data_IF_362963991735
#
_entry.id   IF_362963991735
#
_cell.length_a   1.000
_cell.length_b   1.000
_cell.length_c   1.000
_cell.angle_alpha   90.00
_cell.angle_beta   90.00
_cell.angle_gamma   90.00
#
_symmetry.space_group_name_H-M   'P 1'
#
loop_
_entity.id
_entity.type
_entity.pdbx_description
1 polymer ?
#
# COMPACT_ATOMS: atom_id res chain seq x y z
N UNK A 1 -6.69 6.96 14.79
CA UNK A 1 -6.13 4.85 15.13
C UNK A 1 -4.30 5.30 15.59
N UNK A 2 -4.31 4.59 16.72
CA UNK A 2 -2.90 5.07 17.72
C UNK A 2 -2.22 4.18 16.51
N UNK A 3 -0.48 4.78 16.44
CA UNK A 3 0.33 3.87 15.64
C UNK A 3 0.44 2.64 15.90
N UNK A 4 0.22 1.73 17.49
CA UNK A 4 0.59 0.90 17.73
C UNK A 4 -0.86 -0.05 17.55
N UNK A 5 -1.54 0.33 16.90
CA UNK A 5 -2.55 -0.11 16.42
C UNK A 5 -2.30 -0.51 15.16
N UNK A 6 -2.37 0.63 14.25
CA UNK A 6 -1.45 0.13 13.03
C UNK A 6 -0.52 -0.82 12.71
N UNK A 7 0.44 -0.75 13.71
CA UNK A 7 1.70 -1.48 13.55
C UNK A 7 1.28 -3.30 14.22
N UNK A 8 0.15 -3.18 14.67
CA UNK A 8 0.00 -4.43 15.20
C UNK A 8 -0.68 -5.01 13.61
N UNK A 9 -2.23 -4.02 13.12
CA UNK A 9 -2.31 -4.52 11.93
C UNK A 9 -1.39 -4.85 10.65
N UNK A 10 -0.53 -4.05 10.60
CA UNK A 10 0.24 -4.32 9.48
C UNK A 10 1.37 -5.70 9.65
N UNK A 11 1.88 -5.52 10.72
CA UNK A 11 3.02 -7.08 11.24
C UNK A 11 2.12 -8.33 10.85
N UNK A 12 0.52 -8.28 11.66
CA UNK A 12 0.03 -9.54 11.36
C UNK A 12 -0.13 -10.04 10.50
N UNK A 13 -1.18 -8.68 9.09
CA UNK A 13 -1.13 -8.75 7.57
C UNK A 13 -0.20 -9.34 6.91
N UNK A 14 1.38 -9.09 7.48
CA UNK A 14 2.62 -10.04 6.90
C UNK A 14 2.87 -11.12 6.78
N UNK A 15 2.65 -11.30 8.30
CA UNK A 15 2.32 -12.96 8.71
C UNK A 15 1.28 -13.71 8.33
N UNK A 16 0.35 -13.01 8.00
CA UNK A 16 -1.01 -13.82 7.34
C UNK A 16 -0.61 -14.25 5.86
N UNK A 17 0.49 -13.14 5.40
CA UNK A 17 0.53 -13.95 4.18
C UNK A 17 1.61 -14.17 3.70
N UNK A 18 2.29 -14.83 4.38
CA UNK A 18 3.90 -15.40 4.68
C UNK A 18 4.87 -14.31 4.05
N UNK A 19 4.53 -13.10 4.02
CA UNK A 19 5.40 -11.88 3.44
C UNK A 19 6.42 -11.29 5.15
N UNK A 20 7.29 -12.02 5.51
CA UNK A 20 7.83 -12.19 6.66
C UNK A 20 9.76 -12.02 5.99
N UNK A 21 10.41 -11.80 6.82
CA UNK A 21 11.19 -11.76 6.66
C UNK A 21 12.27 -12.65 6.27
N UNK A 22 13.22 -13.24 5.30
CA UNK A 22 13.73 -14.27 4.63
C UNK A 22 14.97 -13.89 4.89
N UNK A 23 15.92 -14.79 5.06
CA UNK A 23 17.54 -14.55 5.07
C UNK A 23 17.99 -15.44 3.88
N UNK A 24 17.07 -16.29 3.28
CA UNK A 24 17.03 -17.45 2.30
C UNK A 24 16.32 -17.62 1.11
N UNK A 25 15.51 -16.63 0.81
CA UNK A 25 14.61 -17.01 -0.48
C UNK A 25 14.35 -15.34 -0.95
N UNK A 26 14.58 -14.78 -2.11
CA UNK A 26 14.01 -14.52 -2.87
C UNK A 26 12.70 -14.29 -2.73
N UNK A 27 12.05 -13.31 -2.00
CA UNK A 27 10.72 -13.10 -1.88
C UNK A 27 9.87 -13.18 -3.28
N UNK A 28 9.00 -13.39 -3.41
CA UNK A 28 7.93 -14.10 -4.91
C UNK A 28 6.59 -12.61 -4.47
N UNK A 29 6.82 -11.61 -4.92
CA UNK A 29 5.62 -10.44 -4.48
C UNK A 29 5.09 -10.74 -5.84
N UNK A 30 5.22 -11.19 -6.85
CA UNK A 30 4.27 -11.79 -7.67
C UNK A 30 3.30 -12.54 -7.41
N UNK A 31 3.81 -13.74 -6.81
CA UNK A 31 2.59 -14.19 -5.64
C UNK A 31 1.87 -14.34 -5.04
N UNK A 32 2.69 -12.92 -4.03
CA UNK A 32 1.68 -12.44 -3.33
C UNK A 32 0.75 -11.39 -3.75
N UNK A 33 0.81 -10.89 -4.43
CA UNK A 33 -0.41 -10.17 -5.15
C UNK A 33 -1.62 -10.83 -5.80
N UNK A 34 -0.49 -12.22 -6.09
CA UNK A 34 -2.08 -13.12 -6.63
C UNK A 34 -2.80 -13.93 -5.52
N UNK A 35 -2.24 -13.73 -4.82
CA UNK A 35 -2.71 -14.44 -2.91
C UNK A 35 -3.68 -13.48 -2.47
N UNK A 36 -3.92 -11.86 -2.92
CA UNK A 36 -4.64 -10.88 -2.00
C UNK A 36 -5.76 -11.48 -2.46
N UNK A 37 -6.69 -12.20 -3.55
CA UNK A 37 -7.51 -12.70 -4.15
C UNK A 37 -8.35 -13.40 -2.75
N UNK A 38 -7.12 -14.32 -2.26
CA UNK A 38 -7.62 -14.79 -1.09
C UNK A 38 -8.51 -14.14 0.31
N UNK A 39 -8.32 -12.74 0.24
CA UNK A 39 -8.27 -12.47 1.50
C UNK A 39 -9.83 -11.35 1.09
N UNK A 40 -10.14 -11.73 -0.53
CA UNK A 40 -11.05 -10.66 -0.92
C UNK A 40 -10.62 -9.65 -1.50
N UNK A 41 -9.28 -9.07 -1.56
CA UNK A 41 -8.98 -7.87 -1.96
C UNK A 41 -8.37 -8.19 -3.57
N UNK A 42 -8.92 -7.49 -4.58
CA UNK A 42 -8.54 -7.41 -6.12
C UNK A 42 -7.55 -6.54 -6.37
N UNK A 43 -6.42 -6.50 -6.73
CA UNK A 43 -5.13 -6.39 -7.02
C UNK A 43 -5.77 -5.97 -9.07
N UNK A 44 -5.63 -4.72 -9.73
CA UNK A 44 -6.01 -4.37 -10.97
C UNK A 44 -5.25 -3.67 -11.72
N UNK A 45 -4.79 -3.73 -12.60
CA UNK A 45 -3.22 -3.33 -13.26
C UNK A 45 -3.62 -2.63 -14.21
N UNK A 46 -3.78 -1.50 -14.65
CA UNK A 46 -4.14 -0.73 -15.51
C UNK A 46 -2.99 -0.11 -16.47
N UNK A 47 -3.30 -0.25 -17.50
CA UNK A 47 -2.18 0.13 -18.91
C UNK A 47 -1.39 1.71 -18.31
N UNK A 48 -0.50 1.95 -18.44
CA UNK A 48 0.11 3.33 -18.40
C UNK A 48 -0.18 4.38 -19.33
N UNK A 49 -0.36 4.30 -20.10
CA UNK A 49 -1.27 4.94 -21.32
C UNK A 49 -3.00 5.19 -20.80
N UNK A 50 -3.70 4.19 -20.47
CA UNK A 50 -4.90 4.75 -19.81
C UNK A 50 -4.86 4.78 -18.23
N UNK A 51 -3.90 4.66 -17.62
CA UNK A 51 -4.01 5.21 -15.84
C UNK A 51 -3.46 6.85 -16.32
N UNK A 52 -2.38 7.60 -17.18
CA UNK A 52 -2.05 8.99 -17.81
C UNK A 52 -3.22 9.40 -17.90
N UNK A 53 -4.49 8.87 -18.89
CA UNK A 53 -5.35 9.58 -19.43
C UNK A 53 -6.23 9.53 -18.71
N UNK A 54 -6.72 8.66 -17.61
CA UNK A 54 -7.20 8.92 -16.58
C UNK A 54 -7.16 10.23 -15.44
N UNK A 55 -5.89 9.63 -15.02
CA UNK A 55 -5.31 10.36 -13.96
C UNK A 55 -4.57 12.02 -14.14
N UNK A 56 -4.02 12.37 -15.45
CA UNK A 56 -2.87 13.01 -15.69
C UNK A 56 -1.77 12.74 -14.84
N UNK A 57 -1.60 11.59 -14.52
CA UNK A 57 -0.19 11.62 -13.58
C UNK A 57 -0.61 11.79 -12.32
N UNK A 58 -1.79 12.31 -11.87
CA UNK A 58 -1.72 12.80 -10.13
C UNK A 58 -1.70 12.03 -9.18
N UNK A 59 -1.89 10.93 -9.36
CA UNK A 59 -2.25 9.59 -8.67
C UNK A 59 -1.13 8.18 -9.01
N UNK A 60 -0.73 8.17 -8.64
CA UNK A 60 0.74 6.29 -8.55
C UNK A 60 -0.54 5.23 -8.28
N UNK A 61 -1.27 5.44 -7.21
CA UNK A 61 -2.18 4.12 -7.01
C UNK A 61 -3.92 4.63 -6.65
N UNK A 62 -4.70 3.50 -6.56
CA UNK A 62 -6.01 4.30 -6.40
C UNK A 62 -6.65 2.75 -5.37
N UNK A 63 -7.36 3.06 -4.34
CA UNK A 63 -8.15 2.23 -3.83
C UNK A 63 -9.34 2.53 -3.84
N UNK A 64 -10.46 1.73 -4.16
CA UNK A 64 -11.69 1.28 -3.56
C UNK A 64 -12.39 0.59 -2.46
N UNK A 65 -12.62 1.02 -1.30
CA UNK A 65 -12.87 0.40 -0.24
C UNK A 65 -14.15 -0.80 -0.43
N UNK A 66 -15.22 -0.09 -0.94
CA UNK A 66 -16.33 -0.36 -1.50
C UNK A 66 -16.11 -1.45 -2.17
N UNK A 67 -15.61 -2.20 -2.97
CA UNK A 67 -15.36 -3.31 -3.76
C UNK A 67 -13.59 -3.75 -3.10
N UNK A 68 -13.07 -3.59 -2.39
CA UNK A 68 -11.85 -4.01 -2.00
C UNK A 68 -10.68 -4.38 -3.32
N UNK A 69 -10.63 -2.65 -4.18
CA UNK A 69 -9.82 -2.68 -4.96
C UNK A 69 -8.65 -1.94 -5.31
N UNK A 70 -7.63 -2.66 -5.41
CA UNK A 70 -6.49 -1.58 -5.70
C UNK A 70 -6.04 -1.52 -7.33
N UNK A 71 -6.12 -0.52 -7.21
CA UNK A 71 -5.40 0.29 -8.92
C UNK A 71 -4.50 0.53 -9.12
N UNK A 72 -3.49 0.06 -9.80
CA UNK A 72 -2.01 0.27 -10.21
C UNK A 72 -1.99 0.57 -11.65
N UNK A 73 -1.02 1.53 -12.16
CA UNK A 73 -0.36 1.52 -13.32
C UNK A 73 0.35 0.14 -13.54
N UNK A 74 0.41 -0.21 -14.65
CA UNK A 74 1.45 -1.05 -14.98
C UNK A 74 3.14 -1.34 -14.34
N UNK A 75 3.37 0.28 -14.41
CA UNK A 75 5.11 0.29 -14.46
C UNK A 75 4.69 0.27 -12.69
N UNK A 76 3.90 0.49 -12.14
CA UNK A 76 3.98 0.29 -10.53
C UNK A 76 3.86 -1.24 -10.13
N UNK A 77 2.81 -2.36 -10.50
CA UNK A 77 3.13 -3.26 -10.81
C UNK A 77 4.13 -4.15 -11.13
N UNK A 78 4.59 -3.66 -11.86
CA UNK A 78 6.34 -4.83 -12.69
C UNK A 78 7.34 -4.25 -11.40
N UNK A 79 7.47 -3.08 -11.39
CA UNK A 79 8.42 -2.83 -10.58
C UNK A 79 8.29 -3.35 -9.17
N UNK A 80 6.92 -3.27 -8.54
CA UNK A 80 6.63 -3.75 -7.17
C UNK A 80 6.78 -5.44 -7.23
N UNK A 81 6.88 -6.05 -8.09
CA UNK A 81 7.02 -7.75 -8.68
C UNK A 81 8.41 -8.01 -8.60
N UNK A 82 9.13 -6.96 -8.61
CA UNK A 82 10.54 -6.94 -8.61
C UNK A 82 11.24 -6.50 -7.58
N UNK A 83 10.34 -6.02 -6.49
CA UNK A 83 10.85 -6.06 -5.03
C UNK A 83 11.14 -4.19 -4.99
N UNK A 84 10.90 -3.47 -5.94
CA UNK A 84 11.58 -1.89 -6.00
C UNK A 84 10.78 -1.13 -4.93
N UNK A 85 11.25 -0.90 -3.81
CA UNK A 85 10.48 -0.04 -2.57
C UNK A 85 9.57 0.46 -3.03
N UNK A 86 9.89 2.20 -3.45
CA UNK A 86 9.02 3.32 -3.61
C UNK A 86 7.86 2.31 -4.68
N UNK A 87 7.99 1.17 -5.59
CA UNK A 87 6.51 0.44 -6.07
C UNK A 87 5.84 -0.51 -4.98
N UNK A 88 6.01 -0.98 -4.23
CA UNK A 88 5.79 -1.63 -2.85
C UNK A 88 5.09 -0.80 -2.03
N UNK A 89 5.76 0.27 -1.52
CA UNK A 89 5.11 1.20 -0.93
C UNK A 89 4.00 1.66 -1.25
N UNK A 90 3.47 1.90 -2.86
CA UNK A 90 2.50 2.42 -3.06
C UNK A 90 1.28 1.39 -2.89
N UNK A 91 1.33 0.48 -3.22
CA UNK A 91 0.76 -0.87 -3.12
C UNK A 91 0.38 -0.97 -1.58
N UNK A 92 1.66 -0.94 -0.74
CA UNK A 92 0.71 -1.13 0.63
C UNK A 92 0.31 -0.44 1.66
N UNK A 93 0.21 1.38 0.70
CA UNK A 93 -0.30 2.53 0.94
C UNK A 93 -1.87 2.43 0.83
N UNK A 94 -2.18 1.58 -0.54
CA UNK A 94 -3.20 1.29 -0.91
C UNK A 94 -4.13 0.51 -0.10
N UNK A 95 -3.45 -0.76 0.25
CA UNK A 95 -2.88 -1.72 0.77
C UNK A 95 -4.03 -1.00 2.65
N UNK A 96 -3.34 -0.15 3.00
CA UNK A 96 -3.59 0.17 4.43
C UNK A 96 -4.93 0.66 4.30
N UNK A 97 -5.26 1.72 3.33
CA UNK A 97 -6.31 1.93 3.33
C UNK A 97 -7.60 1.18 3.55
N UNK A 98 -7.43 -0.28 2.62
CA UNK A 98 -8.10 -0.76 2.78
C UNK A 98 -8.28 -1.70 4.08
N UNK A 99 -7.34 -2.10 4.29
CA UNK A 99 -7.53 -2.96 6.16
C UNK A 99 -7.52 -1.98 7.02
N UNK A 100 -7.16 -0.56 7.07
CA UNK A 100 -7.45 0.05 8.31
C UNK A 100 -9.05 0.95 8.11
N UNK A 101 -9.61 0.57 7.25
CA UNK A 101 -11.35 0.34 7.06
C UNK A 101 -10.98 2.12 6.69
N UNK A 102 -10.95 2.93 5.85
CA UNK A 102 -10.52 4.37 5.18
C UNK A 102 -11.59 4.08 4.50
N UNK A 103 -12.48 5.41 4.09
CA UNK A 103 -13.79 5.51 3.65
C UNK A 103 -13.47 6.64 2.97
N UNK A 104 -13.76 6.37 1.37
CA UNK A 104 -13.72 7.71 0.80
C UNK A 104 -13.95 8.72 0.99
N UNK A 105 -12.73 9.98 1.15
CA UNK A 105 -13.25 11.25 1.06
C UNK A 105 -13.14 12.36 0.43
N UNK A 106 -14.30 13.19 0.27
CA UNK A 106 -13.98 13.55 -0.94
C UNK A 106 -13.86 15.12 -0.84
N UNK A 107 -12.37 15.29 -1.43
CA UNK A 107 -11.31 16.32 -1.43
C UNK A 107 -12.18 17.51 -1.38
N UNK A 108 -13.07 17.97 -1.66
CA UNK A 108 -13.42 19.24 -2.06
C UNK A 108 -14.30 19.16 -0.49
N UNK A 109 -14.80 18.01 0.53
CA UNK A 109 -15.18 19.07 1.56
C UNK A 109 -13.79 19.66 2.00
N UNK A 110 -14.17 20.77 2.66
CA UNK A 110 -13.63 21.63 3.11
C UNK A 110 -13.61 21.31 4.67
N UNK A 111 -14.42 20.62 5.32
CA UNK A 111 -14.60 20.70 6.50
C UNK A 111 -14.22 19.98 7.49
N UNK A 112 -13.16 18.98 6.92
CA UNK A 112 -12.30 18.33 7.45
C UNK A 112 -11.16 17.54 7.19
N UNK A 113 -10.36 18.51 7.01
CA UNK A 113 -8.61 18.87 6.24
C UNK A 113 -8.56 17.62 6.83
N UNK A 114 -8.05 17.44 8.42
CA UNK A 114 -7.25 16.68 9.59
C UNK A 114 -7.48 15.48 9.14
N UNK A 115 -9.13 15.01 9.07
CA UNK A 115 -9.73 13.73 8.79
C UNK A 115 -8.96 13.01 7.45
N UNK A 116 -8.62 13.85 6.11
CA UNK A 116 -8.36 13.00 5.08
C UNK A 116 -6.67 13.09 5.51
N UNK A 117 -6.23 14.09 6.31
CA UNK A 117 -4.53 14.05 6.55
C UNK A 117 -4.11 12.53 7.63
N UNK A 118 -5.08 12.98 8.73
CA UNK A 118 -5.61 11.62 9.51
C UNK A 118 -4.98 9.78 8.55
N UNK A 119 -6.17 10.01 7.66
CA UNK A 119 -5.87 8.34 6.69
C UNK A 119 -5.11 8.59 6.10
N UNK A 120 -4.16 9.43 5.42
CA UNK A 120 -3.26 9.31 4.80
C UNK A 120 -2.02 9.07 5.24
N UNK A 121 -1.86 9.82 6.67
CA UNK A 121 -1.08 9.54 7.17
C UNK A 121 -0.69 7.84 8.25
N UNK A 122 -2.24 7.57 8.69
CA UNK A 122 -2.40 6.10 8.92
C UNK A 122 -1.96 5.44 7.61
N UNK A 123 -2.31 5.24 6.63
CA UNK A 123 -2.09 4.86 5.48
C UNK A 123 -0.33 4.57 4.97
N UNK A 124 0.44 5.61 4.92
CA UNK A 124 1.88 5.72 5.03
C UNK A 124 2.45 4.87 6.02
N UNK A 125 2.00 4.98 7.55
CA UNK A 125 2.28 4.47 8.60
C UNK A 125 2.15 2.55 8.52
N UNK A 126 1.09 2.63 7.64
CA UNK A 126 0.88 0.91 7.93
C UNK A 126 2.06 0.65 6.25
N UNK A 127 1.70 0.91 5.78
CA UNK A 127 3.27 0.73 3.97
C UNK A 127 4.83 0.83 4.98
N UNK A 128 5.04 1.56 6.23
CA UNK A 128 6.10 1.74 6.39
C UNK A 128 6.55 0.60 7.28
N UNK A 129 5.64 0.37 8.26
CA UNK A 129 5.82 -0.92 8.93
C UNK A 129 5.71 -2.28 8.41
N UNK A 130 4.81 -2.23 7.34
CA UNK A 130 4.96 -3.60 5.89
C UNK A 130 6.14 -3.71 5.70
N UNK A 131 6.67 -2.53 4.80
CA UNK A 131 8.06 -2.94 4.50
C UNK A 131 9.11 -3.05 5.36
N UNK A 132 8.62 -2.69 6.46
CA UNK A 132 10.07 -2.88 7.63
C UNK A 132 9.76 -4.37 7.93
N UNK A 133 8.74 -4.83 8.11
CA UNK A 133 8.20 -6.05 8.53
C UNK A 133 8.99 -7.46 7.68
N UNK A 134 8.97 -7.29 6.42
CA UNK A 134 9.23 -8.00 5.40
C UNK A 134 10.58 -7.79 4.86
N UNK A 135 11.48 -6.47 5.43
CA UNK A 135 12.69 -6.39 5.19
C UNK A 135 13.50 -5.81 3.97
N UNK A 136 12.67 -5.30 3.37
CA UNK A 136 12.01 -3.83 2.37
C UNK A 136 12.88 -2.72 2.89
N UNK A 137 12.72 -2.21 3.51
CA UNK A 137 12.48 -0.98 4.72
C UNK A 137 13.69 -0.97 6.24
N UNK A 138 14.63 -0.34 5.84
CA UNK A 138 15.02 -0.33 7.41
C UNK A 138 14.33 0.97 8.27
N UNK A 139 14.26 0.72 9.16
CA UNK A 139 13.58 1.83 10.52
C UNK A 139 14.55 3.14 9.68
N UNK A 140 15.82 3.36 9.57
CA UNK A 140 16.67 4.35 9.74
C UNK A 140 15.95 4.95 7.96
N UNK A 141 15.93 3.89 7.32
CA UNK A 141 15.72 4.58 5.81
C UNK A 141 14.54 5.32 5.97
N UNK A 142 13.45 4.55 6.65
CA UNK A 142 12.08 5.46 7.09
C UNK A 142 12.21 6.37 6.84
N UNK A 143 13.48 6.45 8.45
CA UNK A 143 13.19 7.94 8.79
C UNK A 143 13.97 9.07 7.69
N UNK A 144 14.64 8.80 6.83
CA UNK A 144 15.50 9.56 5.27
C UNK A 144 14.28 9.84 4.89
N UNK A 145 13.32 8.82 4.78
CA UNK A 145 12.20 9.28 3.59
C UNK A 145 11.99 10.33 3.71
N UNK A 146 11.15 10.97 5.23
CA UNK A 146 10.24 11.71 5.58
C UNK A 146 10.97 13.44 5.95
N UNK A 147 12.33 13.23 5.29
CA UNK A 147 13.61 14.22 5.47
C UNK A 147 13.72 14.80 3.96
#
# INVERSE_FOLDING_TARGET
MQEEEIAYRAINFCNAIGLTTSKRRRKRYDMFFESLSIYGVTLDVMEDKDWEALTYDLTIGHCDPASLTITVPNKIYVNACLGEEHALAVIFHELGHLLLGHKPVLHFSAKEPTRVEDAEWQADTFADIALETIGVRTQQMSFDFYM
#
